data_IF_849627579856
#
_entry.id   IF_849627579856
#
_cell.length_a   1.000
_cell.length_b   1.000
_cell.length_c   1.000
_cell.angle_alpha   90.00
_cell.angle_beta   90.00
_cell.angle_gamma   90.00
#
_symmetry.space_group_name_H-M   'P 1'
#
loop_
_entity.id
_entity.type
_entity.pdbx_description
1 polymer ?
#
# COMPACT_ATOMS: atom_id res chain seq x y z
N UNK A 1 -40.02 54.19 48.81
CA UNK A 1 -39.09 55.11 47.85
C UNK A 1 -38.10 53.81 47.25
N UNK A 2 -38.69 53.86 45.82
CA UNK A 2 -38.25 52.95 45.18
C UNK A 2 -37.12 53.28 44.44
N UNK A 3 -35.46 53.09 43.88
CA UNK A 3 -34.69 53.49 43.64
C UNK A 3 -34.39 53.11 41.84
N UNK A 4 -34.31 53.10 40.94
CA UNK A 4 -34.34 52.06 39.40
C UNK A 4 -33.06 51.94 39.30
N UNK A 5 -33.07 50.49 38.59
CA UNK A 5 -32.32 49.98 37.80
C UNK A 5 -32.02 50.53 36.56
N UNK A 6 -30.13 50.29 35.90
CA UNK A 6 -29.51 50.99 35.04
C UNK A 6 -29.56 49.03 34.17
N UNK A 7 -30.15 49.27 33.01
CA UNK A 7 -29.78 48.57 32.00
C UNK A 7 -29.37 47.69 32.02
N UNK A 8 -29.99 46.78 31.39
CA UNK A 8 -29.44 45.38 30.53
C UNK A 8 -28.52 45.38 29.36
N UNK A 9 -27.19 44.71 29.49
CA UNK A 9 -26.06 44.78 28.62
C UNK A 9 -26.73 43.79 27.78
N UNK A 10 -26.95 43.48 26.73
CA UNK A 10 -26.38 42.42 25.90
C UNK A 10 -25.74 42.07 25.20
N UNK A 11 -25.33 41.11 25.78
CA UNK A 11 -24.02 40.39 25.50
C UNK A 11 -24.27 39.62 24.04
N UNK A 12 -23.76 39.70 23.00
CA UNK A 12 -23.82 39.04 21.71
C UNK A 12 -23.41 37.64 21.91
N UNK A 13 -23.97 36.83 21.16
CA UNK A 13 -23.33 35.52 21.48
C UNK A 13 -22.13 35.17 20.80
N UNK A 14 -21.37 34.77 21.66
CA UNK A 14 -20.22 33.94 20.91
C UNK A 14 -20.41 32.79 20.28
N UNK A 15 -20.53 33.03 18.41
CA UNK A 15 -20.59 31.92 17.68
C UNK A 15 -18.45 31.03 17.59
N UNK A 16 -18.23 30.19 17.24
CA UNK A 16 -17.02 30.06 17.44
C UNK A 16 -16.52 30.59 16.11
N UNK A 17 -15.97 31.19 15.74
CA UNK A 17 -14.91 31.72 14.50
C UNK A 17 -14.84 30.26 13.57
N UNK A 18 -15.61 29.83 12.65
CA UNK A 18 -15.06 28.67 11.66
C UNK A 18 -13.91 29.40 11.20
N UNK A 19 -12.69 28.77 11.34
CA UNK A 19 -11.68 28.78 10.99
C UNK A 19 -11.65 28.27 9.33
N UNK A 20 -11.87 29.24 8.52
CA UNK A 20 -11.45 28.76 7.04
C UNK A 20 -10.38 27.90 6.98
N UNK A 21 -10.61 26.61 6.94
CA UNK A 21 -9.46 25.55 6.25
C UNK A 21 -8.52 26.44 5.12
N UNK A 22 -7.76 26.93 5.48
CA UNK A 22 -6.91 26.81 3.86
C UNK A 22 -6.69 25.88 3.24
N UNK A 23 -7.81 25.16 2.23
CA UNK A 23 -7.13 24.20 1.26
C UNK A 23 -6.21 25.46 0.14
N UNK A 24 -4.91 25.46 -0.02
CA UNK A 24 -4.18 25.23 -1.42
C UNK A 24 -3.33 24.34 -1.32
N UNK A 25 -3.85 22.94 -1.95
CA UNK A 25 -2.50 22.46 -2.40
C UNK A 25 -2.95 22.55 -3.89
N UNK A 26 -1.72 23.09 -4.55
CA UNK A 26 -1.72 23.37 -5.70
C UNK A 26 -1.61 21.72 -6.24
N UNK A 27 -3.09 21.50 -6.83
CA UNK A 27 -3.37 20.29 -8.29
C UNK A 27 -2.06 20.47 -9.04
N UNK A 28 -1.29 19.92 -9.10
CA UNK A 28 -0.22 20.24 -10.10
C UNK A 28 -0.91 19.37 -11.35
N UNK A 29 -0.57 20.05 -12.35
CA UNK A 29 -1.04 19.85 -13.66
C UNK A 29 -0.60 18.50 -14.36
N UNK A 30 -1.27 17.35 -13.83
CA UNK A 30 -0.86 16.46 -14.88
C UNK A 30 -1.57 16.78 -16.14
N UNK A 31 -0.87 16.25 -17.06
CA UNK A 31 -1.45 17.13 -18.23
C UNK A 31 -2.11 15.59 -19.14
N UNK A 32 -3.73 15.95 -19.43
CA UNK A 32 -4.13 14.77 -19.92
C UNK A 32 -4.71 14.73 -21.32
N UNK A 33 -4.46 14.10 -21.82
CA UNK A 33 -4.97 13.70 -23.88
C UNK A 33 -6.38 13.06 -23.40
N UNK A 34 -7.35 13.52 -24.18
CA UNK A 34 -8.75 13.19 -24.44
C UNK A 34 -8.51 12.19 -25.13
N UNK A 35 -9.10 10.78 -25.21
CA UNK A 35 -9.41 10.00 -26.64
C UNK A 35 -10.84 10.11 -26.80
N UNK A 36 -11.32 10.12 -27.53
CA UNK A 36 -12.67 10.09 -28.22
C UNK A 36 -12.59 8.59 -28.67
N UNK A 37 -13.67 8.02 -28.48
CA UNK A 37 -14.65 6.75 -29.42
C UNK A 37 -15.65 6.55 -30.29
N UNK A 38 -15.16 6.51 -31.63
CA UNK A 38 -16.38 6.86 -32.55
C UNK A 38 -17.21 5.95 -32.17
N UNK A 39 -18.72 6.18 -31.66
CA UNK A 39 -19.71 5.35 -31.59
C UNK A 39 -20.72 4.65 -32.68
N UNK A 40 -20.21 3.51 -32.77
CA UNK A 40 -20.93 2.43 -33.67
C UNK A 40 -22.71 2.05 -33.30
N UNK A 41 -23.60 2.35 -33.17
CA UNK A 41 -24.82 2.33 -32.54
C UNK A 41 -24.76 0.47 -32.82
N UNK A 42 -25.30 -0.20 -32.01
CA UNK A 42 -24.78 -1.28 -31.80
C UNK A 42 -26.63 -2.27 -32.10
N UNK A 43 -26.68 -2.91 -33.21
CA UNK A 43 -28.02 -3.29 -33.51
C UNK A 43 -28.80 -4.75 -33.18
N UNK A 44 -27.63 -4.80 -31.92
CA UNK A 44 -28.62 -5.74 -30.26
C UNK A 44 -27.61 -5.16 -28.79
N UNK A 45 -28.50 -5.63 -28.49
CA UNK A 45 -28.49 -4.61 -26.57
C UNK A 45 -26.93 -4.64 -26.22
N UNK A 46 -26.60 -3.46 -25.51
CA UNK A 46 -25.23 -3.04 -25.55
C UNK A 46 -24.74 -3.82 -24.14
N UNK A 47 -23.79 -5.40 -24.44
CA UNK A 47 -23.16 -6.03 -23.65
C UNK A 47 -22.38 -5.70 -22.98
N UNK A 48 -21.42 -4.74 -23.81
CA UNK A 48 -20.47 -4.48 -23.32
C UNK A 48 -20.54 -2.77 -22.93
N UNK A 49 -21.45 -2.33 -22.29
CA UNK A 49 -21.81 -1.27 -21.87
C UNK A 49 -21.14 -0.13 -22.11
N UNK A 50 -21.22 0.22 -23.72
CA UNK A 50 -20.46 0.87 -24.40
C UNK A 50 -21.12 2.57 -24.16
N UNK A 51 -22.64 2.47 -24.03
CA UNK A 51 -23.22 3.73 -23.84
C UNK A 51 -22.87 4.41 -22.21
N UNK A 52 -22.00 3.59 -21.20
CA UNK A 52 -22.00 3.88 -20.34
C UNK A 52 -20.25 4.44 -20.42
N UNK A 53 -19.77 3.85 -21.24
CA UNK A 53 -18.46 4.97 -21.38
C UNK A 53 -18.20 5.92 -21.26
N UNK A 54 -17.15 6.11 -20.16
CA UNK A 54 -16.72 7.73 -19.21
C UNK A 54 -15.95 8.15 -20.18
N UNK A 55 -15.82 9.21 -20.59
CA UNK A 55 -14.58 10.52 -21.28
C UNK A 55 -13.15 9.96 -20.39
N UNK A 56 -12.36 9.03 -20.95
CA UNK A 56 -11.03 8.91 -20.61
C UNK A 56 -9.87 10.26 -20.83
N UNK A 57 -9.83 10.88 -19.70
CA UNK A 57 -8.37 11.60 -19.37
C UNK A 57 -7.27 10.48 -19.33
N UNK A 58 -6.20 10.14 -20.13
CA UNK A 58 -4.89 9.72 -20.61
C UNK A 58 -3.91 10.70 -19.99
N UNK A 59 -3.51 10.48 -18.65
CA UNK A 59 -1.95 11.12 -18.16
C UNK A 59 -1.13 11.04 -19.25
N UNK A 60 -0.23 12.77 -19.75
CA UNK A 60 0.98 12.54 -20.61
C UNK A 60 1.85 12.20 -19.41
N UNK A 61 2.62 11.41 -19.52
CA UNK A 61 3.88 11.19 -18.99
C UNK A 61 4.94 12.19 -19.31
N UNK A 62 5.55 12.86 -18.09
CA UNK A 62 6.36 13.72 -18.34
C UNK A 62 7.76 12.94 -18.62
N UNK A 63 8.62 13.46 -20.24
CA UNK A 63 9.79 12.94 -20.51
C UNK A 63 10.86 12.53 -19.20
N UNK A 64 10.82 13.88 -18.54
CA UNK A 64 12.03 14.27 -17.55
C UNK A 64 12.03 13.35 -16.49
N UNK A 65 10.51 12.36 -16.14
CA UNK A 65 10.60 11.12 -14.96
C UNK A 65 10.86 10.32 -15.99
N UNK A 66 10.82 9.83 -17.20
CA UNK A 66 11.42 8.47 -17.28
C UNK A 66 12.80 7.72 -17.13
N UNK A 67 12.04 6.96 -16.30
CA UNK A 67 12.97 5.69 -15.76
C UNK A 67 13.87 6.73 -14.64
N UNK A 68 13.52 7.65 -14.42
CA UNK A 68 13.72 7.94 -13.15
C UNK A 68 13.26 7.14 -11.84
N UNK A 69 14.07 7.44 -10.58
CA UNK A 69 14.01 6.38 -9.60
C UNK A 69 14.49 7.36 -8.20
N UNK A 70 14.20 6.65 -7.12
CA UNK A 70 14.17 7.46 -5.79
C UNK A 70 14.39 6.51 -4.64
N UNK A 71 15.87 5.75 -4.71
CA UNK A 71 16.08 4.64 -3.59
C UNK A 71 16.77 5.63 -2.42
N UNK A 72 16.13 4.67 -1.47
CA UNK A 72 17.18 5.43 -0.28
C UNK A 72 18.70 5.06 -0.39
N UNK A 73 19.21 6.52 -0.38
CA UNK A 73 20.81 6.14 -0.85
C UNK A 73 21.24 5.24 0.50
N UNK A 74 22.19 4.30 0.54
CA UNK A 74 23.02 3.53 2.00
C UNK A 74 23.53 4.45 2.68
N UNK A 75 24.05 6.08 2.00
CA UNK A 75 24.20 7.22 3.08
C UNK A 75 23.50 7.69 4.53
N UNK A 76 22.00 7.30 3.63
CA UNK A 76 20.90 8.27 4.37
C UNK A 76 19.63 7.35 5.03
N UNK A 77 20.49 5.81 4.67
CA UNK A 77 19.89 4.61 5.18
C UNK A 77 20.34 4.18 6.74
N UNK A 78 19.23 3.87 7.87
CA UNK A 78 19.62 3.11 9.06
C UNK A 78 20.61 1.88 8.83
N UNK A 79 21.38 1.88 8.98
CA UNK A 79 22.10 0.09 8.88
C UNK A 79 21.47 -0.78 9.70
N UNK A 80 21.34 -0.61 10.70
CA UNK A 80 20.25 -1.65 11.39
C UNK A 80 18.83 -1.90 10.47
N UNK A 81 18.20 -1.00 10.37
CA UNK A 81 16.82 -1.05 9.24
C UNK A 81 17.32 -1.58 7.77
N UNK A 82 18.13 -1.13 7.37
CA UNK A 82 18.52 -2.14 5.82
C UNK A 82 18.89 -3.36 6.20
N UNK A 83 20.00 -3.61 6.57
CA UNK A 83 20.46 -5.41 7.21
C UNK A 83 18.91 -5.89 7.51
N UNK A 84 18.36 -5.52 8.52
CA UNK A 84 17.15 -6.30 9.19
C UNK A 84 16.29 -6.37 7.82
N UNK A 85 15.64 -5.35 7.45
CA UNK A 85 14.11 -5.25 6.77
C UNK A 85 14.14 -5.09 5.32
N UNK A 86 15.64 -5.23 4.35
CA UNK A 86 16.03 -4.53 3.22
C UNK A 86 16.75 -6.53 2.63
N UNK A 87 16.40 -7.07 2.80
CA UNK A 87 17.21 -8.40 2.55
C UNK A 87 16.58 -8.48 0.93
N UNK A 88 15.74 -7.61 0.32
CA UNK A 88 15.55 -7.51 -0.99
C UNK A 88 16.99 -6.94 -2.16
N UNK A 89 17.55 -5.93 -1.21
CA UNK A 89 18.41 -4.95 -1.82
C UNK A 89 19.79 -5.78 -2.60
N UNK A 90 19.88 -5.65 -3.77
CA UNK A 90 20.64 -6.02 -4.54
C UNK A 90 21.98 -5.28 -4.26
N UNK A 91 23.49 -5.78 -4.75
CA UNK A 91 24.67 -4.71 -4.88
C UNK A 91 24.32 -3.85 -5.54
N UNK A 92 25.14 -2.84 -5.89
CA UNK A 92 25.22 -1.86 -6.43
C UNK A 92 25.28 -1.69 -7.97
N UNK A 93 26.26 -2.80 -8.27
CA UNK A 93 26.64 -3.21 -9.90
C UNK A 93 25.42 -3.33 -10.86
N UNK A 94 24.68 -4.94 -10.09
CA UNK A 94 23.28 -5.36 -10.39
C UNK A 94 22.09 -4.47 -10.38
N UNK A 95 21.75 -2.93 -9.22
CA UNK A 95 20.39 -2.62 -8.66
C UNK A 95 20.76 -1.49 -9.58
N UNK A 96 21.83 -1.02 -10.69
CA UNK A 96 21.70 -0.01 -11.12
C UNK A 96 21.57 -0.54 -12.95
N UNK A 97 21.20 -1.28 -13.40
CA UNK A 97 21.57 -2.46 -14.30
C UNK A 97 19.91 -3.27 -14.61
N UNK A 98 18.49 -3.54 -13.40
CA UNK A 98 18.61 -4.10 -13.71
C UNK A 98 17.03 -4.33 -14.30
N UNK A 99 16.07 -5.18 -14.78
CA UNK A 99 14.66 -5.01 -14.98
C UNK A 99 14.16 -4.14 -14.45
N UNK A 100 14.11 -3.91 -12.92
CA UNK A 100 13.58 -3.20 -12.17
C UNK A 100 13.45 -1.66 -12.25
N UNK A 101 14.86 -1.24 -12.72
CA UNK A 101 15.56 -0.06 -13.20
C UNK A 101 15.18 0.56 -14.36
N UNK A 102 14.86 -0.79 -15.28
CA UNK A 102 14.34 -0.10 -16.43
C UNK A 102 12.76 0.01 -16.59
N UNK A 103 12.11 -0.44 -15.85
CA UNK A 103 10.98 0.32 -15.86
C UNK A 103 10.02 1.53 -15.99
N UNK A 104 9.50 1.60 -17.07
CA UNK A 104 8.79 3.19 -17.51
C UNK A 104 7.50 3.50 -16.23
N UNK A 105 7.93 3.86 -15.53
CA UNK A 105 6.93 4.44 -14.16
C UNK A 105 6.78 5.90 -14.27
N UNK A 106 6.93 6.40 -15.38
CA UNK A 106 7.09 8.61 -15.17
C UNK A 106 6.42 8.86 -14.36
N UNK A 107 4.74 8.63 -14.31
CA UNK A 107 3.67 9.05 -13.55
C UNK A 107 3.61 8.93 -12.19
N UNK A 108 4.20 7.58 -11.76
CA UNK A 108 3.94 7.43 -10.13
C UNK A 108 5.38 8.03 -9.72
N UNK A 109 6.63 7.54 -10.79
CA UNK A 109 7.49 8.78 -10.33
C UNK A 109 7.57 10.76 -9.96
N UNK A 110 6.82 11.08 -10.72
CA UNK A 110 6.21 12.47 -10.77
C UNK A 110 5.64 12.73 -9.52
N UNK A 111 4.53 11.77 -8.93
CA UNK A 111 3.79 12.05 -7.97
C UNK A 111 4.69 12.17 -7.20
N UNK A 112 5.54 10.52 -6.85
CA UNK A 112 6.57 11.07 -6.01
C UNK A 112 7.32 11.72 -5.03
N UNK A 113 7.96 12.53 -6.76
CA UNK A 113 8.63 13.69 -6.48
C UNK A 113 8.12 14.66 -6.02
N UNK A 114 7.61 15.08 -6.74
CA UNK A 114 6.48 16.66 -6.56
C UNK A 114 5.59 16.39 -5.15
N UNK A 115 5.07 15.30 -4.69
CA UNK A 115 4.21 15.19 -3.86
C UNK A 115 4.62 14.88 -2.38
N UNK A 116 5.65 14.52 -2.23
CA UNK A 116 6.38 13.61 -1.46
C UNK A 116 7.61 14.22 -1.06
N UNK A 117 8.52 14.13 -1.72
CA UNK A 117 10.30 14.65 -1.77
C UNK A 117 10.49 15.88 -1.98
N UNK A 118 9.77 16.64 -2.98
CA UNK A 118 9.99 17.90 -3.15
C UNK A 118 9.49 18.76 -1.76
N UNK A 119 8.41 18.32 -1.37
CA UNK A 119 7.62 19.25 0.16
C UNK A 119 8.09 18.42 1.39
N UNK A 120 9.54 17.66 1.65
CA UNK A 120 10.50 17.30 2.54
C UNK A 120 9.10 15.96 3.64
N UNK A 121 8.07 15.93 2.78
CA UNK A 121 7.75 14.68 3.37
C UNK A 121 8.44 13.54 3.82
N UNK A 122 7.54 12.87 4.65
CA UNK A 122 8.39 11.57 5.12
C UNK A 122 7.74 11.02 3.70
N UNK A 123 8.48 10.15 3.35
CA UNK A 123 8.31 8.72 2.27
C UNK A 123 7.10 7.91 2.57
N UNK A 124 6.37 7.25 1.77
CA UNK A 124 5.36 6.32 1.98
C UNK A 124 6.11 5.31 2.31
N UNK A 125 6.09 4.74 3.77
CA UNK A 125 6.12 3.52 4.48
C UNK A 125 5.53 2.29 4.34
N UNK A 126 5.98 1.09 3.49
CA UNK A 126 5.17 0.11 3.06
C UNK A 126 5.63 -0.80 4.14
N UNK A 127 4.82 -2.05 4.79
CA UNK A 127 5.27 -3.09 5.16
C UNK A 127 4.99 -4.38 4.30
N UNK A 128 5.76 -4.95 4.26
CA UNK A 128 6.02 -6.45 3.16
C UNK A 128 5.88 -7.69 3.86
N UNK A 129 4.84 -8.33 3.78
CA UNK A 129 4.42 -9.40 4.78
C UNK A 129 4.55 -10.57 4.12
N UNK A 130 5.05 -12.10 3.78
CA UNK A 130 5.05 -13.18 3.06
C UNK A 130 4.87 -14.46 3.37
N UNK A 131 4.30 -15.34 3.06
CA UNK A 131 3.30 -16.75 3.39
C UNK A 131 3.99 -17.93 3.59
N UNK A 132 5.51 -18.02 3.79
CA UNK A 132 6.52 -19.27 3.58
C UNK A 132 7.80 -18.93 4.03
N UNK A 133 8.12 -19.89 5.03
CA UNK A 133 9.34 -20.25 5.33
C UNK A 133 9.91 -21.40 4.93
N UNK A 134 9.83 -21.60 3.69
CA UNK A 134 10.63 -22.72 2.78
C UNK A 134 11.95 -21.70 2.50
N UNK A 135 13.38 -23.01 2.15
CA UNK A 135 14.23 -22.33 1.86
C UNK A 135 14.50 -21.45 0.63
N UNK A 136 13.45 -21.73 -0.37
CA UNK A 136 13.11 -21.78 -1.61
C UNK A 136 11.84 -21.33 -1.68
N UNK A 137 11.66 -19.77 -1.30
CA UNK A 137 10.38 -19.35 -0.85
C UNK A 137 9.47 -18.75 -2.22
N UNK A 138 9.08 -18.99 -3.19
CA UNK A 138 8.12 -18.02 -4.19
C UNK A 138 7.62 -16.48 -3.86
N UNK A 139 6.69 -16.92 -2.94
CA UNK A 139 6.12 -15.81 -2.06
C UNK A 139 6.68 -14.50 -1.83
N UNK A 140 8.29 -15.92 -1.07
CA UNK A 140 9.38 -14.59 -0.85
C UNK A 140 10.02 -13.95 -1.47
N UNK A 141 10.04 -14.64 -2.75
CA UNK A 141 10.55 -13.91 -3.99
C UNK A 141 9.66 -13.01 -4.72
N UNK A 142 8.50 -12.82 -4.86
CA UNK A 142 8.02 -12.10 -5.38
C UNK A 142 7.61 -11.34 -4.18
N UNK A 143 7.36 -10.91 -2.86
CA UNK A 143 7.06 -10.10 -1.97
C UNK A 143 9.33 -9.01 -2.16
N UNK A 144 9.99 -9.43 -2.58
CA UNK A 144 11.10 -8.98 -2.87
C UNK A 144 11.16 -8.43 -3.96
N UNK A 145 10.57 -9.01 -5.54
CA UNK A 145 10.50 -7.88 -6.47
C UNK A 145 9.03 -7.09 -6.42
N UNK A 146 8.16 -7.24 -5.72
CA UNK A 146 7.34 -5.90 -5.02
C UNK A 146 7.89 -4.55 -4.19
N UNK A 147 8.94 -5.37 -3.37
CA UNK A 147 9.87 -4.56 -2.57
C UNK A 147 10.63 -3.37 -3.23
N UNK A 148 11.59 -3.99 -4.62
CA UNK A 148 12.27 -3.66 -5.40
C UNK A 148 11.41 -2.37 -6.25
N UNK A 149 10.14 -2.41 -6.53
CA UNK A 149 9.70 -1.81 -7.50
C UNK A 149 9.47 -0.69 -6.62
N UNK A 150 8.65 -0.90 -5.69
CA UNK A 150 7.93 -0.01 -4.44
C UNK A 150 9.62 1.15 -3.67
N UNK A 151 10.83 0.44 -3.33
CA UNK A 151 12.15 1.12 -3.10
C UNK A 151 12.74 2.25 -3.89
N UNK A 152 12.96 1.62 -5.25
CA UNK A 152 12.80 2.26 -6.85
C UNK A 152 11.88 3.41 -6.77
N UNK A 153 10.74 3.24 -6.78
CA UNK A 153 9.48 4.30 -6.82
C UNK A 153 9.91 5.44 -5.60
N UNK A 154 10.77 4.87 -4.56
CA UNK A 154 11.19 5.84 -3.48
C UNK A 154 10.34 5.66 -1.70
N UNK A 155 10.17 4.74 -1.54
CA UNK A 155 9.04 4.10 -0.65
C UNK A 155 10.30 3.70 0.52
N UNK A 156 9.90 4.17 1.28
CA UNK A 156 10.69 2.92 2.94
C UNK A 156 9.89 1.92 2.79
N UNK A 157 10.53 0.71 2.41
CA UNK A 157 10.05 -0.74 2.39
C UNK A 157 10.86 -1.30 3.44
N UNK A 158 9.76 -1.91 4.54
CA UNK A 158 10.58 -3.23 5.29
C UNK A 158 9.57 -4.48 5.86
N UNK A 159 10.58 -5.26 5.05
CA UNK A 159 10.00 -6.30 4.69
C UNK A 159 10.19 -7.55 6.29
N UNK A 160 8.98 -8.08 6.37
CA UNK A 160 8.89 -8.85 8.14
C UNK A 160 9.38 -10.28 7.82
N UNK A 161 10.83 -10.82 8.11
CA UNK A 161 10.53 -12.10 8.80
C UNK A 161 9.86 -13.23 9.36
N UNK A 162 8.75 -14.03 8.93
CA UNK A 162 8.12 -14.32 10.33
C UNK A 162 8.70 -15.41 11.03
N UNK A 163 9.91 -15.80 10.31
CA UNK A 163 11.01 -16.72 11.54
C UNK A 163 10.95 -16.70 12.97
N UNK A 164 10.69 -17.39 13.33
CA UNK A 164 10.74 -17.17 15.05
C UNK A 164 9.12 -16.56 15.38
N UNK A 165 8.13 -16.30 14.49
CA UNK A 165 6.75 -15.79 15.32
C UNK A 165 6.16 -16.63 15.99
N UNK A 166 5.53 -16.71 17.24
CA UNK A 166 5.06 -18.03 17.90
C UNK A 166 3.27 -17.94 17.23
N UNK A 167 2.65 -19.09 17.55
CA UNK A 167 1.33 -19.32 16.82
C UNK A 167 0.88 -18.26 17.74
N UNK A 168 -0.53 -17.32 17.15
CA UNK A 168 -1.27 -16.75 17.96
C UNK A 168 -2.12 -17.11 19.19
N UNK A 169 -1.41 -16.92 20.25
CA UNK A 169 -2.42 -17.53 21.55
C UNK A 169 -2.58 -16.02 22.33
N UNK A 170 -2.85 -15.92 23.83
CA UNK A 170 -3.49 -15.49 24.51
C UNK A 170 -2.66 -14.95 25.94
N UNK A 171 -0.79 -15.15 25.71
CA UNK A 171 0.31 -14.90 26.17
C UNK A 171 1.22 -14.46 26.05
N UNK A 172 1.40 -15.01 24.82
CA UNK A 172 3.40 -14.36 24.00
C UNK A 172 3.10 -13.30 23.08
N UNK A 173 2.40 -12.09 23.85
CA UNK A 173 1.94 -10.63 23.34
C UNK A 173 3.72 -9.87 23.77
N UNK A 174 4.40 -10.11 24.44
CA UNK A 174 5.77 -9.57 24.92
C UNK A 174 6.70 -10.22 23.86
N UNK A 175 6.53 -11.51 23.39
CA UNK A 175 7.49 -12.06 22.19
C UNK A 175 8.36 -10.95 21.39
N UNK A 176 9.28 -11.05 21.54
CA UNK A 176 10.35 -9.98 20.60
C UNK A 176 9.50 -10.00 18.82
N UNK A 177 9.67 -11.04 18.05
CA UNK A 177 8.02 -11.27 17.25
C UNK A 177 7.11 -10.78 16.68
N UNK A 178 6.35 -10.94 17.73
CA UNK A 178 5.11 -9.98 17.80
C UNK A 178 5.19 -8.46 17.39
N UNK A 179 5.93 -7.92 18.88
CA UNK A 179 6.51 -6.91 19.22
C UNK A 179 7.00 -6.25 18.07
N UNK A 180 7.47 -6.90 17.47
CA UNK A 180 8.65 -6.47 16.20
C UNK A 180 7.54 -6.31 14.81
N UNK A 181 6.69 -7.13 14.95
CA UNK A 181 5.25 -7.16 13.55
C UNK A 181 4.53 -6.36 14.01
N UNK A 182 4.43 -5.69 15.63
CA UNK A 182 2.87 -4.72 15.46
C UNK A 182 3.62 -3.01 15.71
N UNK A 183 4.75 -3.45 15.91
CA UNK A 183 5.69 -1.72 15.34
C UNK A 183 5.75 -1.58 14.15
N UNK A 184 5.93 -2.90 13.17
CA UNK A 184 6.16 -2.14 11.42
C UNK A 184 5.09 -2.23 11.18
N UNK A 185 3.83 -2.81 11.68
CA UNK A 185 2.15 -2.69 11.58
C UNK A 185 2.05 -0.95 11.45
N UNK A 186 2.19 -0.73 12.88
CA UNK A 186 2.15 0.68 13.22
C UNK A 186 2.94 1.82 12.41
N UNK A 187 4.07 2.09 12.50
CA UNK A 187 4.80 2.62 11.54
C UNK A 187 4.47 2.81 9.86
N UNK A 188 3.78 1.89 9.16
CA UNK A 188 3.50 1.58 7.83
C UNK A 188 2.44 3.23 7.96
N UNK A 189 2.39 3.15 6.10
CA UNK A 189 1.31 4.30 5.81
C UNK A 189 0.61 2.87 4.76
N UNK A 190 0.76 1.67 4.37
CA UNK A 190 -0.09 0.52 3.17
C UNK A 190 0.96 -0.49 3.76
N UNK A 191 0.58 -1.75 3.21
CA UNK A 191 0.92 -3.23 3.28
C UNK A 191 1.22 -3.80 1.92
N UNK A 192 1.74 -4.59 1.61
CA UNK A 192 1.85 -5.38 0.65
C UNK A 192 1.72 -6.97 1.36
N UNK A 193 0.56 -7.85 0.71
CA UNK A 193 0.47 -8.90 1.29
C UNK A 193 0.79 -10.21 0.43
N UNK A 194 2.00 -10.85 0.24
CA UNK A 194 2.08 -11.97 -0.14
C UNK A 194 1.81 -13.53 0.01
N UNK A 195 0.50 -14.50 -0.26
CA UNK A 195 0.36 -15.91 0.10
C UNK A 195 0.79 -16.71 -1.12
N UNK A 196 1.47 -18.02 -0.64
CA UNK A 196 1.08 -18.53 -1.60
C UNK A 196 -0.41 -19.00 -1.25
N UNK A 197 -0.42 -20.22 -2.20
CA UNK A 197 -1.77 -21.54 -2.38
C UNK A 197 -1.58 -22.60 -1.94
N UNK A 198 -2.00 -22.61 -0.43
CA UNK A 198 -1.36 -24.03 -0.29
C UNK A 198 -2.70 -25.32 0.45
N UNK A 199 -3.07 -26.23 0.12
CA UNK A 199 -4.69 -26.97 0.07
C UNK A 199 -5.54 -26.03 -0.44
N UNK A 200 -5.37 -25.10 -1.30
CA UNK A 200 -6.96 -24.27 -1.54
C UNK A 200 -6.85 -22.95 -1.41
N UNK A 201 -5.89 -22.76 -0.17
CA UNK A 201 -5.85 -21.59 0.48
C UNK A 201 -5.14 -20.83 0.91
N UNK A 202 -4.98 -19.60 1.77
CA UNK A 202 -4.05 -18.73 2.05
C UNK A 202 -3.20 -19.48 3.07
N UNK A 203 -1.64 -19.43 3.43
CA UNK A 203 -1.14 -20.44 4.59
C UNK A 203 -1.53 -19.90 5.80
N UNK A 204 -1.08 -20.51 6.64
CA UNK A 204 -1.25 -20.47 8.38
C UNK A 204 -0.16 -19.85 8.98
N UNK A 205 1.42 -19.93 7.90
CA UNK A 205 2.48 -18.73 8.38
C UNK A 205 1.86 -17.12 8.00
N UNK A 206 0.95 -16.66 6.83
CA UNK A 206 0.70 -15.72 6.48
C UNK A 206 -0.07 -15.77 7.08
N UNK A 207 -1.25 -16.63 7.69
CA UNK A 207 -2.72 -15.91 8.78
C UNK A 207 -2.18 -15.52 10.01
N UNK A 208 -1.11 -16.39 10.62
CA UNK A 208 -0.68 -16.01 11.91
C UNK A 208 0.18 -14.74 12.29
N UNK A 209 0.21 -14.24 11.05
CA UNK A 209 1.17 -12.77 11.20
C UNK A 209 -0.32 -11.68 11.18
N UNK A 210 -1.23 -12.27 10.66
CA UNK A 210 -2.05 -11.37 10.62
C UNK A 210 -2.93 -11.12 12.05
N UNK A 211 -3.15 -12.50 12.55
CA UNK A 211 -3.64 -13.02 13.41
C UNK A 211 -2.97 -11.77 14.95
N UNK A 212 -1.65 -11.92 14.65
CA UNK A 212 -0.74 -10.77 15.89
C UNK A 212 -0.85 -9.37 15.88
N UNK A 213 -1.38 -9.04 14.45
CA UNK A 213 -1.87 -7.62 14.86
C UNK A 213 -3.64 -7.03 14.84
N UNK A 214 -3.65 -5.95 16.02
CA UNK A 214 -5.21 -6.27 16.47
C UNK A 214 -5.58 -5.30 15.60
N UNK A 215 -7.11 -5.24 15.85
CA UNK A 215 -7.93 -4.27 15.33
C UNK A 215 -7.62 -2.64 16.55
N UNK A 216 -7.03 -2.56 17.47
CA UNK A 216 -7.18 -1.97 18.41
C UNK A 216 -5.84 -1.92 19.64
N UNK A 217 -5.20 -1.38 19.61
CA UNK A 217 -4.45 -1.26 21.21
C UNK A 217 -4.52 0.00 22.26
N UNK A 218 -5.44 -0.01 22.78
CA UNK A 218 -5.93 1.59 23.34
C UNK A 218 -6.31 1.99 22.23
N UNK A 219 -6.47 3.83 21.86
CA UNK A 219 -6.28 4.35 21.06
C UNK A 219 -6.29 4.36 19.42
N UNK A 220 -4.87 3.23 19.46
CA UNK A 220 -4.00 3.05 18.25
C UNK A 220 -4.68 1.99 17.29
N UNK A 221 -5.32 2.23 16.33
CA UNK A 221 -5.79 1.61 15.09
C UNK A 221 -4.47 1.27 14.07
N UNK A 222 -4.10 0.00 14.45
CA UNK A 222 -2.63 -0.42 13.58
C UNK A 222 -3.04 -0.05 11.77
N UNK A 223 -3.96 -0.71 11.25
CA UNK A 223 -3.98 -0.96 9.96
C UNK A 223 -5.09 -0.06 9.54
N UNK A 224 -5.82 0.51 9.94
CA UNK A 224 -7.41 1.36 9.87
C UNK A 224 -6.85 2.51 8.45
N UNK A 225 -7.70 2.23 7.68
CA UNK A 225 -7.61 3.35 6.33
C UNK A 225 -6.38 3.24 5.77
N UNK A 226 -5.53 2.18 6.01
CA UNK A 226 -3.89 2.32 5.05
C UNK A 226 -4.28 1.54 4.16
N UNK A 227 -3.66 1.61 3.15
CA UNK A 227 -3.58 0.93 1.41
C UNK A 227 -3.04 -0.47 1.41
N UNK A 228 -3.89 -1.48 1.20
CA UNK A 228 -2.96 -2.76 0.65
C UNK A 228 -3.34 -3.27 -0.68
N UNK A 229 -1.72 -4.13 -0.91
CA UNK A 229 -1.74 -4.51 -2.13
C UNK A 229 -2.11 -5.69 -1.73
N UNK A 230 -2.12 -7.18 -2.54
CA UNK A 230 -2.21 -8.41 -2.12
C UNK A 230 -1.45 -9.00 -3.58
N UNK A 231 -1.01 -9.85 -3.33
CA UNK A 231 -0.55 -10.73 -4.11
C UNK A 231 -0.73 -12.74 -3.97
N UNK A 232 -0.87 -13.46 -4.61
CA UNK A 232 -0.42 -14.66 -4.11
C UNK A 232 0.58 -15.81 -5.54
N UNK A 233 1.36 -16.85 -4.84
CA UNK A 233 2.06 -17.67 -5.67
C UNK A 233 1.48 -18.82 -5.50
N UNK A 234 1.33 -19.73 -7.17
CA UNK A 234 0.82 -21.08 -6.80
C UNK A 234 2.09 -22.31 -7.28
N UNK A 235 1.88 -23.20 -6.50
CA UNK A 235 2.65 -24.24 -7.18
C UNK A 235 1.99 -25.28 -8.45
N UNK A 236 0.26 -24.99 -8.70
CA UNK A 236 0.03 -25.52 -9.89
C UNK A 236 -0.75 -24.66 -11.30
N UNK A 237 -1.99 -24.61 -11.48
CA UNK A 237 -2.44 -23.62 -12.34
C UNK A 237 -2.89 -22.65 -11.68
N UNK A 238 -3.68 -21.70 -12.54
CA UNK A 238 -3.86 -20.40 -12.22
C UNK A 238 -4.76 -20.25 -10.91
N UNK A 239 -5.14 -19.90 -10.20
CA UNK A 239 -5.80 -19.92 -8.87
C UNK A 239 -5.90 -18.61 -8.37
N UNK A 240 -7.31 -18.43 -7.88
CA UNK A 240 -7.55 -16.73 -6.70
C UNK A 240 -8.24 -16.99 -5.60
N UNK A 241 -7.94 -18.11 -4.94
CA UNK A 241 -8.49 -18.20 -3.65
C UNK A 241 -7.68 -17.53 -2.41
N UNK A 242 -6.51 -17.47 -2.45
CA UNK A 242 -5.66 -16.77 -1.71
C UNK A 242 -5.89 -15.51 -1.74
N UNK A 243 -5.35 -14.82 -2.97
CA UNK A 243 -5.99 -13.20 -3.10
C UNK A 243 -7.16 -13.00 -2.42
N UNK A 244 -8.43 -13.81 -3.05
CA UNK A 244 -9.75 -13.54 -2.39
C UNK A 244 -9.50 -13.60 -0.94
N UNK A 245 -9.36 -14.41 -0.58
CA UNK A 245 -8.97 -14.21 1.16
C UNK A 245 -8.19 -13.54 2.11
N UNK A 246 -7.60 -12.89 1.46
CA UNK A 246 -6.80 -11.98 1.29
C UNK A 246 -7.33 -9.97 1.63
N UNK A 247 -8.28 -10.23 0.33
CA UNK A 247 -9.17 -8.92 0.09
C UNK A 247 -10.00 -8.96 0.95
N UNK A 248 -10.70 -10.51 1.66
CA UNK A 248 -11.66 -10.21 2.74
C UNK A 248 -11.24 -10.17 3.58
N UNK A 249 -9.63 -10.29 4.28
CA UNK A 249 -9.09 -10.19 5.39
C UNK A 249 -8.88 -8.64 5.24
N UNK A 250 -8.08 -7.72 4.38
CA UNK A 250 -8.33 -6.82 3.88
C UNK A 250 -9.36 -5.59 4.56
N UNK A 251 -10.46 -6.26 4.28
CA UNK A 251 -11.74 -5.66 4.93
C UNK A 251 -11.82 -5.58 6.37
N UNK A 252 -11.65 -6.71 6.17
CA UNK A 252 -11.81 -6.89 8.48
C UNK A 252 -10.46 -6.23 9.30
N UNK A 253 -9.63 -6.11 8.31
CA UNK A 253 -8.47 -4.64 9.19
C UNK A 253 -8.40 -3.53 8.84
N UNK A 254 -9.78 -3.07 8.33
CA UNK A 254 -10.43 -1.94 7.68
C UNK A 254 -9.41 -1.05 6.68
N UNK A 255 -8.68 -1.89 5.51
CA UNK A 255 -7.63 -1.59 5.06
C UNK A 255 -8.14 -0.89 3.79
N UNK A 256 -7.79 -0.02 2.88
CA UNK A 256 -8.22 0.11 1.68
C UNK A 256 -7.36 -0.57 0.69
N UNK A 257 -8.04 -1.87 -0.42
CA UNK A 257 -7.40 -2.83 -0.45
C UNK A 257 -7.30 -2.49 -2.13
N UNK A 258 -6.00 -2.37 -2.84
CA UNK A 258 -6.08 -1.50 -4.47
C UNK A 258 -7.01 -2.61 -4.89
N UNK A 259 -7.51 -2.09 -6.16
CA UNK A 259 -8.78 -3.30 -6.80
C UNK A 259 -7.37 -4.10 -7.88
N UNK A 260 -6.42 -3.54 -7.76
CA UNK A 260 -5.59 -4.48 -8.98
C UNK A 260 -4.78 -5.43 -7.67
N UNK A 261 -4.30 -6.75 -8.30
CA UNK A 261 -3.90 -7.98 -7.66
C UNK A 261 -3.32 -8.61 -8.35
N UNK A 262 -1.74 -9.69 -8.27
CA UNK A 262 -1.02 -10.36 -8.76
C UNK A 262 -1.45 -12.09 -8.39
N UNK A 263 -1.51 -12.85 -9.17
CA UNK A 263 -1.56 -14.13 -9.14
C UNK A 263 -0.56 -15.23 -10.09
N UNK A 264 0.29 -15.27 -9.64
CA UNK A 264 1.26 -16.21 -10.44
C UNK A 264 1.18 -18.32 -10.40
N UNK A 265 0.12 -18.37 -11.58
CA UNK A 265 0.45 -19.40 -11.57
C UNK A 265 2.19 -19.94 -11.59
N UNK A 266 1.89 -21.60 -11.33
CA UNK A 266 3.18 -22.75 -11.64
C UNK A 266 4.44 -21.45 -11.28
N UNK A 267 4.50 -20.83 -10.16
CA UNK A 267 5.51 -20.32 -10.08
C UNK A 267 6.94 -20.26 -9.70
N UNK A 268 7.21 -21.57 -9.92
CA UNK A 268 8.70 -22.11 -9.90
C UNK A 268 9.26 -22.18 -11.62
N UNK A 269 8.29 -21.55 -12.81
CA UNK A 269 8.56 -21.57 -14.11
C UNK A 269 9.01 -20.30 -14.13
N UNK A 270 8.44 -19.04 -13.22
CA UNK A 270 8.41 -17.83 -13.58
C UNK A 270 9.70 -17.35 -12.59
N UNK A 271 10.50 -17.89 -11.92
CA UNK A 271 11.59 -17.32 -11.24
C UNK A 271 13.35 -17.87 -11.92
N UNK A 272 14.06 -17.25 -12.09
CA UNK A 272 15.36 -17.86 -12.53
C UNK A 272 15.97 -18.53 -11.35
N UNK A 273 16.89 -19.05 -11.48
CA UNK A 273 17.74 -20.12 -11.12
C UNK A 273 18.50 -19.23 -9.54
N UNK A 274 18.52 -19.84 -8.58
CA UNK A 274 19.72 -18.97 -7.52
C UNK A 274 20.76 -18.55 -7.89
N UNK A 275 21.92 -19.33 -8.81
CA UNK A 275 23.10 -19.50 -9.36
C UNK A 275 22.84 -18.49 -10.32
N UNK A 276 21.78 -17.95 -11.05
CA UNK A 276 21.63 -17.49 -12.42
C UNK A 276 22.16 -15.93 -11.93
N UNK A 277 23.32 -15.80 -13.03
CA UNK A 277 24.30 -14.82 -12.81
C UNK A 277 23.93 -13.25 -13.64
N UNK A 278 22.72 -13.61 -14.23
CA UNK A 278 21.29 -12.37 -14.96
C UNK A 278 20.96 -11.97 -13.73
N UNK A 279 21.44 -10.78 -13.03
CA UNK A 279 20.35 -9.86 -12.07
C UNK A 279 20.27 -10.40 -10.48
N UNK A 280 21.11 -11.14 -10.53
CA UNK A 280 21.13 -11.64 -9.15
C UNK A 280 21.05 -12.55 -8.58
N UNK A 281 20.17 -13.43 -9.63
CA UNK A 281 19.41 -14.50 -9.27
C UNK A 281 18.18 -14.92 -8.70
N UNK A 282 17.35 -15.75 -8.56
CA UNK A 282 15.79 -15.98 -8.30
C UNK A 282 15.10 -14.75 -8.38
N UNK A 283 15.17 -14.31 -9.74
CA UNK A 283 14.76 -12.87 -10.24
C UNK A 283 12.96 -13.60 -10.90
N UNK A 284 12.30 -12.28 -10.94
CA UNK A 284 10.95 -13.30 -11.87
C UNK A 284 11.23 -12.76 -13.54
N UNK A 285 11.33 -13.59 -14.26
CA UNK A 285 11.16 -13.64 -15.42
C UNK A 285 10.34 -12.57 -16.19
N UNK A 286 10.28 -11.80 -17.47
CA UNK A 286 9.67 -11.45 -18.07
C UNK A 286 8.16 -12.39 -18.58
N UNK A 287 7.14 -11.44 -18.17
CA UNK A 287 5.92 -12.49 -18.32
C UNK A 287 4.64 -11.66 -18.40
N UNK A 288 3.70 -11.49 -18.42
CA UNK A 288 2.66 -10.72 -18.25
C UNK A 288 1.91 -10.17 -17.02
N UNK A 289 2.61 -11.48 -15.94
CA UNK A 289 2.70 -11.93 -14.41
C UNK A 289 3.29 -10.51 -13.96
N UNK A 290 4.89 -10.61 -14.59
CA UNK A 290 5.27 -9.68 -14.23
C UNK A 290 5.13 -8.16 -14.29
N UNK A 291 4.72 -7.51 -15.72
CA UNK A 291 4.13 -6.65 -15.40
C UNK A 291 3.04 -6.61 -14.89
N UNK A 292 2.06 -7.58 -14.60
CA UNK A 292 0.76 -6.99 -13.64
C UNK A 292 1.56 -7.03 -12.28
N UNK A 293 2.90 -7.14 -11.46
CA UNK A 293 3.31 -7.30 -10.34
C UNK A 293 3.57 -5.48 -10.67
N UNK A 294 3.92 -5.10 -11.74
CA UNK A 294 4.12 -3.99 -11.76
C UNK A 294 3.20 -2.91 -11.66
N UNK A 295 1.92 -3.40 -12.07
CA UNK A 295 0.99 -2.59 -12.10
C UNK A 295 0.49 -2.55 -11.18
N UNK A 296 0.53 -3.51 -10.09
CA UNK A 296 -0.22 -3.63 -8.22
C UNK A 296 0.63 -2.75 -7.92
N UNK A 297 2.20 -2.40 -8.12
CA UNK A 297 3.20 -1.84 -6.85
C UNK A 297 2.47 0.20 -7.59
N UNK A 298 2.88 -0.05 -8.58
CA UNK A 298 2.42 1.36 -9.43
C UNK A 298 1.41 2.04 -8.87
N UNK A 299 0.45 1.22 -8.87
CA UNK A 299 -1.23 1.40 -8.48
C UNK A 299 -1.04 1.96 -6.64
N UNK A 300 -0.61 1.00 -6.46
CA UNK A 300 -0.68 0.58 -4.52
C UNK A 300 -0.01 2.09 -4.26
N UNK A 301 1.34 3.00 -5.27
CA UNK A 301 2.34 4.34 -5.01
C UNK A 301 0.77 4.80 -5.26
N UNK A 302 0.41 5.50 -6.11
CA UNK A 302 -0.52 6.55 -7.11
C UNK A 302 -2.05 6.09 -5.28
N UNK A 303 -2.37 5.18 -5.04
CA UNK A 303 -3.40 5.19 -4.22
C UNK A 303 -2.76 5.82 -3.09
N UNK A 304 -2.25 5.22 -2.70
CA UNK A 304 -1.50 5.91 -1.09
C UNK A 304 -1.03 7.19 -1.05
N UNK A 305 -0.17 7.80 -2.44
CA UNK A 305 -0.33 9.14 -2.67
C UNK A 305 -1.61 9.68 -2.23
N UNK A 306 -2.63 9.33 -3.09
CA UNK A 306 -3.63 10.29 -2.69
C UNK A 306 -4.51 10.41 -1.53
N UNK A 307 -4.54 8.86 -0.72
CA UNK A 307 -5.26 8.56 0.72
C UNK A 307 -4.38 8.95 1.66
N UNK A 308 -3.06 8.76 1.49
CA UNK A 308 -2.43 9.24 3.20
C UNK A 308 -3.21 10.45 4.01
N UNK A 309 -2.99 11.76 2.36
CA UNK A 309 -3.33 12.81 3.36
C UNK A 309 -4.51 12.99 4.22
N UNK A 310 -5.47 11.67 4.27
CA UNK A 310 -7.04 12.21 4.28
C UNK A 310 -7.20 10.48 5.55
N UNK A 311 -6.17 9.91 5.98
CA UNK A 311 -6.35 8.56 7.36
C UNK A 311 -7.77 8.99 8.20
N UNK A 312 -6.96 10.38 8.55
CA UNK A 312 -8.10 10.82 9.92
C UNK A 312 -9.88 10.62 9.56
N UNK A 313 -9.60 11.70 8.05
CA UNK A 313 -10.64 11.96 7.66
C UNK A 313 -11.48 10.48 7.21
N UNK A 314 -11.06 9.23 6.85
CA UNK A 314 -11.76 8.31 6.23
C UNK A 314 -11.91 7.53 7.71
N UNK A 315 -11.26 7.77 8.88
CA UNK A 315 -11.44 7.26 10.49
C UNK A 315 -12.63 8.06 11.08
N UNK A 316 -12.75 9.49 10.75
CA UNK A 316 -14.14 9.57 11.73
C UNK A 316 -15.51 9.16 11.08
N UNK A 317 -15.86 8.06 12.16
CA UNK A 317 -17.25 7.81 12.13
C UNK A 317 -18.57 8.02 12.49
N UNK A 318 -19.48 8.25 11.71
CA UNK A 318 -20.60 8.70 12.40
C UNK A 318 -20.76 8.22 13.97
N UNK A 319 -20.82 6.63 13.61
CA UNK A 319 -21.29 5.55 15.26
C UNK A 319 -20.20 6.58 16.08
N UNK A 320 -18.94 5.82 16.05
CA UNK A 320 -17.95 6.60 16.72
C UNK A 320 -18.25 7.51 17.71
N UNK A 321 -18.27 8.78 16.66
CA UNK A 321 -18.60 10.00 17.04
C UNK A 321 -20.40 9.63 18.40
N UNK A 322 -20.66 9.48 17.82
CA UNK A 322 -22.35 9.32 18.48
C UNK A 322 -22.01 8.20 20.07
N UNK A 323 -21.08 7.24 20.25
CA UNK A 323 -20.78 6.68 21.26
C UNK A 323 -19.57 7.65 22.23
N UNK A 324 -18.89 8.20 21.98
CA UNK A 324 -18.31 9.34 22.36
C UNK A 324 -18.94 10.21 23.25
N UNK A 325 -19.95 10.67 22.48
CA UNK A 325 -21.08 11.69 22.81
C UNK A 325 -21.81 11.40 24.42
N UNK A 326 -21.90 9.77 24.01
CA UNK A 326 -22.92 9.52 25.18
C UNK A 326 -21.88 9.06 26.04
N UNK A 327 -20.79 8.57 26.28
CA UNK A 327 -20.01 8.40 26.74
C UNK A 327 -19.52 9.40 27.64
N UNK A 328 -19.27 10.94 27.32
CA UNK A 328 -19.23 12.35 27.92
C UNK A 328 -20.43 12.65 28.29
N UNK A 329 -21.42 12.54 28.22
CA UNK A 329 -22.45 12.33 29.02
C UNK A 329 -22.76 11.72 30.27
N UNK A 330 -22.19 10.80 30.57
CA UNK A 330 -22.35 10.15 31.96
C UNK A 330 -21.52 10.51 32.68
#
# INVERSE_FOLDING_TARGET
MFRPSPRLCVLPWLLPRLRSIPVPVPLHRVFYQKQSSLHSRPTMGDLNNVDAVRERLLPVADPVYRFRSFPIPASDDDPAVRERYRPFLLNDEISSSDWVMKLELATAAEMVETQILSQGKDRLRVLVLYGSLRGRSYSRLLAYEASRILFRLGCDVRVYDPSGLPVKDDQQHDHPKVQELRELSKWSDGHVWVSPEQHGTLTGVFKNQIDWIPLSTGSVRPTQGRTLAIAQVNGGSQSFNAVNSLRILGRWMRMFTIPNQSSIPQAWTHFTDADDPVDGGSRLKPSSNRQRLVDCMEEFVKYTIVMRPHFDLFGDRFSEREEAKAKAAK
#
